data_IF_584992533655
#
_entry.id   IF_584992533655
#
_cell.length_a   1.000
_cell.length_b   1.000
_cell.length_c   1.000
_cell.angle_alpha   90.00
_cell.angle_beta   90.00
_cell.angle_gamma   90.00
#
_symmetry.space_group_name_H-M   'P 1'
#
loop_
_entity.id
_entity.type
_entity.pdbx_description
1 polymer ?
#
# COMPACT_ATOMS: atom_id res chain seq x y z
N UNK A 1 -58.71 -70.99 1.76
CA UNK A 1 -59.91 -70.34 2.31
C UNK A 1 -58.64 -68.88 1.95
N UNK A 2 -58.97 -67.98 0.96
CA UNK A 2 -58.62 -66.49 1.21
C UNK A 2 -58.96 -65.99 2.03
N UNK A 3 -58.40 -64.60 1.98
CA UNK A 3 -58.71 -63.30 2.27
C UNK A 3 -57.52 -62.78 2.51
N UNK A 4 -57.21 -61.72 1.07
CA UNK A 4 -56.50 -59.86 1.66
C UNK A 4 -55.66 -59.56 2.37
N UNK A 5 -54.85 -58.84 2.27
CA UNK A 5 -54.41 -57.12 1.95
C UNK A 5 -54.21 -56.30 2.83
N UNK A 6 -53.74 -55.29 3.01
CA UNK A 6 -53.12 -54.02 1.85
C UNK A 6 -52.17 -53.33 2.48
N UNK A 7 -51.28 -52.88 1.12
CA UNK A 7 -50.78 -51.42 1.55
C UNK A 7 -49.99 -50.48 3.16
N UNK A 8 -48.98 -50.13 2.61
CA UNK A 8 -48.46 -48.97 2.59
C UNK A 8 -47.43 -48.16 2.85
N UNK A 9 -46.47 -47.76 1.63
CA UNK A 9 -45.07 -46.62 2.18
C UNK A 9 -43.91 -47.08 2.75
N UNK A 10 -42.77 -47.06 1.63
CA UNK A 10 -41.90 -45.79 2.40
C UNK A 10 -41.43 -45.47 1.03
N UNK A 11 -41.70 -44.81 0.20
CA UNK A 11 -41.39 -43.98 -1.14
C UNK A 11 -40.76 -42.84 -0.46
N UNK A 12 -39.90 -42.68 0.03
CA UNK A 12 -38.82 -41.36 0.60
C UNK A 12 -37.51 -41.09 0.78
N UNK A 13 -36.81 -42.13 0.20
CA UNK A 13 -35.37 -42.06 0.19
C UNK A 13 -34.53 -41.08 -1.10
N UNK A 14 -35.60 -40.81 -2.44
CA UNK A 14 -34.95 -40.29 -3.71
C UNK A 14 -35.48 -38.80 -3.79
N UNK A 15 -36.43 -38.38 -2.92
CA UNK A 15 -36.90 -37.06 -3.03
C UNK A 15 -35.88 -35.89 -2.24
N UNK A 16 -35.21 -36.19 -1.16
CA UNK A 16 -34.70 -35.68 -0.54
C UNK A 16 -32.82 -35.40 -0.77
N UNK A 17 -32.54 -35.82 -1.87
CA UNK A 17 -31.38 -35.66 -2.38
C UNK A 17 -31.21 -34.37 -3.31
N UNK A 18 -32.37 -34.25 -3.49
CA UNK A 18 -32.50 -32.74 -4.60
C UNK A 18 -32.66 -31.59 -4.54
N UNK A 19 -32.78 -31.45 -2.81
CA UNK A 19 -32.72 -29.96 -2.12
C UNK A 19 -32.37 -29.52 -1.34
N UNK A 20 -31.14 -29.66 -1.35
CA UNK A 20 -29.63 -28.78 -0.86
C UNK A 20 -28.58 -28.70 -2.41
N UNK A 21 -29.22 -28.51 -3.35
CA UNK A 21 -28.24 -27.66 -4.77
C UNK A 21 -28.79 -26.25 -4.28
N UNK A 22 -28.86 -25.55 -3.43
CA UNK A 22 -29.00 -24.60 -3.32
C UNK A 22 -27.45 -23.42 -4.36
N UNK A 23 -27.66 -23.41 -5.44
CA UNK A 23 -27.23 -22.34 -6.31
C UNK A 23 -25.59 -21.87 -5.85
N UNK A 24 -24.39 -23.09 -5.40
CA UNK A 24 -23.65 -22.38 -5.37
C UNK A 24 -23.17 -21.57 -6.98
N UNK A 25 -23.86 -20.86 -7.45
CA UNK A 25 -23.44 -20.42 -8.30
C UNK A 25 -22.44 -19.53 -8.05
N UNK A 26 -21.56 -19.28 -8.99
CA UNK A 26 -20.21 -18.19 -8.56
C UNK A 26 -20.98 -16.73 -9.06
N UNK A 27 -21.73 -16.29 -8.80
CA UNK A 27 -23.04 -14.69 -8.97
C UNK A 27 -21.45 -13.68 -9.15
N UNK A 28 -20.26 -13.93 -8.48
CA UNK A 28 -19.37 -13.69 -8.09
C UNK A 28 -18.26 -13.21 -9.68
N UNK A 29 -18.12 -14.74 -10.65
CA UNK A 29 -17.76 -14.54 -11.63
C UNK A 29 -18.45 -13.82 -12.76
N UNK A 30 -20.21 -13.88 -12.26
CA UNK A 30 -20.94 -13.45 -13.73
C UNK A 30 -20.91 -11.68 -13.45
N UNK A 31 -20.18 -11.45 -13.07
CA UNK A 31 -20.53 -9.41 -12.68
C UNK A 31 -19.51 -9.53 -14.11
N UNK A 32 -19.69 -8.23 -14.80
CA UNK A 32 -19.57 -7.54 -16.10
C UNK A 32 -18.02 -7.12 -15.63
N UNK A 33 -16.96 -7.04 -16.37
CA UNK A 33 -15.63 -6.65 -15.90
C UNK A 33 -15.51 -4.59 -15.18
N UNK A 34 -16.29 -4.45 -16.36
CA UNK A 34 -16.42 -2.72 -15.46
C UNK A 34 -17.18 -2.62 -13.74
N UNK A 35 -17.74 -3.47 -13.58
CA UNK A 35 -18.59 -3.61 -12.33
C UNK A 35 -17.11 -4.55 -11.01
N UNK A 36 -16.87 -5.26 -11.66
CA UNK A 36 -15.39 -5.82 -10.85
C UNK A 36 -14.21 -4.54 -11.05
N UNK A 37 -13.94 -4.00 -11.67
CA UNK A 37 -13.62 -3.00 -11.52
C UNK A 37 -13.55 -2.13 -10.32
N UNK A 38 -14.77 -1.68 -10.57
CA UNK A 38 -14.97 -0.69 -9.44
C UNK A 38 -15.44 -0.75 -8.08
N UNK A 39 -15.62 -2.40 -7.82
CA UNK A 39 -15.37 -2.91 -6.51
C UNK A 39 -13.94 -2.94 -6.20
N UNK A 40 -13.03 -3.65 -7.03
CA UNK A 40 -12.02 -3.71 -6.47
C UNK A 40 -11.16 -2.30 -6.42
N UNK A 41 -11.66 -1.28 -7.17
CA UNK A 41 -10.84 0.18 -6.04
C UNK A 41 -11.60 0.70 -4.91
N UNK A 42 -12.30 0.09 -4.61
CA UNK A 42 -13.10 0.54 -2.87
C UNK A 42 -11.91 -0.45 -1.87
N UNK A 43 -11.44 -1.64 -2.23
CA UNK A 43 -11.34 -3.04 -1.87
C UNK A 43 -9.32 -3.01 -1.36
N UNK A 44 -8.94 -2.99 -0.13
CA UNK A 44 -7.44 -3.16 0.03
C UNK A 44 -7.01 -4.37 -1.11
N UNK A 45 -5.49 -4.44 -1.06
CA UNK A 45 -5.14 -5.57 -2.11
C UNK A 45 -5.50 -6.61 -1.20
N UNK A 46 -5.06 -6.92 0.24
CA UNK A 46 -5.34 -8.22 1.53
C UNK A 46 -6.71 -8.92 0.48
N UNK A 47 -7.94 -7.88 0.65
CA UNK A 47 -9.54 -8.64 0.52
C UNK A 47 -9.66 -8.78 -0.90
N UNK A 48 -8.63 -8.31 -2.14
CA UNK A 48 -8.45 -8.36 -3.20
C UNK A 48 -7.87 -9.82 -3.30
N UNK A 49 -6.69 -9.92 -2.68
CA UNK A 49 -6.23 -11.23 -2.32
C UNK A 49 -7.15 -12.30 -2.21
N UNK A 50 -8.35 -11.98 -0.87
CA UNK A 50 -9.19 -13.31 -0.32
C UNK A 50 -10.22 -13.62 -0.96
N UNK A 51 -11.05 -12.38 -1.79
CA UNK A 51 -11.97 -12.56 -2.97
C UNK A 51 -11.50 -13.44 -4.17
N UNK A 52 -10.05 -13.04 -4.49
CA UNK A 52 -9.62 -14.23 -5.50
C UNK A 52 -9.48 -15.57 -5.23
N UNK A 53 -9.71 -16.10 -3.68
CA UNK A 53 -10.07 -17.64 -3.21
C UNK A 53 -11.15 -18.13 -3.73
N UNK A 54 -11.91 -16.85 -3.84
CA UNK A 54 -13.93 -16.84 -4.06
C UNK A 54 -13.63 -17.19 -5.55
N UNK A 55 -12.94 -16.56 -6.70
CA UNK A 55 -13.22 -16.57 -7.80
C UNK A 55 -11.73 -16.36 -8.53
N UNK A 56 -11.26 -17.67 -9.20
CA UNK A 56 -10.23 -17.27 -10.07
C UNK A 56 -9.77 -16.59 -11.05
N UNK A 57 -11.50 -15.65 -11.60
CA UNK A 57 -10.96 -14.46 -12.34
C UNK A 57 -10.63 -13.17 -11.41
N UNK A 58 -10.85 -13.27 -10.43
CA UNK A 58 -10.55 -12.30 -9.81
C UNK A 58 -8.73 -11.99 -9.50
N UNK A 59 -8.41 -12.54 -9.76
CA UNK A 59 -6.65 -12.77 -9.35
C UNK A 59 -6.45 -12.04 -10.37
N UNK A 60 -6.66 -12.22 -11.97
CA UNK A 60 -6.36 -11.14 -12.69
C UNK A 60 -6.34 -10.20 -13.29
N UNK A 61 -7.93 -9.69 -12.30
CA UNK A 61 -8.23 -8.45 -12.56
C UNK A 61 -7.53 -7.47 -12.16
N UNK A 62 -7.16 -7.55 -10.83
CA UNK A 62 -6.31 -6.39 -10.07
C UNK A 62 -5.28 -5.63 -10.82
N UNK A 63 -4.69 -6.47 -11.65
CA UNK A 63 -3.40 -5.88 -12.36
C UNK A 63 -4.25 -4.78 -13.53
N UNK A 64 -5.57 -4.99 -14.09
CA UNK A 64 -5.95 -4.00 -14.54
C UNK A 64 -7.12 -2.47 -13.69
N UNK A 65 -7.13 -2.76 -12.24
CA UNK A 65 -7.26 -1.57 -11.71
C UNK A 65 -6.76 -0.85 -11.60
N UNK A 66 -6.89 0.80 -11.62
CA UNK A 66 -6.95 2.00 -12.08
C UNK A 66 -6.23 2.42 -10.24
N UNK A 67 -6.61 2.27 -9.04
CA UNK A 67 -6.43 2.50 -8.06
C UNK A 67 -5.94 0.97 -7.22
N UNK A 68 -4.68 1.08 -6.31
CA UNK A 68 -4.03 -0.03 -5.47
C UNK A 68 -4.03 0.70 -4.52
N UNK A 69 -4.51 -0.12 -3.42
CA UNK A 69 -3.92 0.55 -2.14
C UNK A 69 -3.83 -0.73 -0.85
N UNK A 70 -2.93 -0.60 -0.23
CA UNK A 70 -2.06 -1.24 0.61
C UNK A 70 -2.04 -0.71 2.48
N UNK A 71 -2.98 -1.18 3.51
CA UNK A 71 -2.88 -0.92 4.70
C UNK A 71 -2.64 -1.61 5.33
N UNK A 72 -1.94 -1.16 6.66
CA UNK A 72 -1.29 -2.78 7.27
C UNK A 72 -2.74 -3.56 7.97
N UNK A 73 -3.61 -2.21 8.33
CA UNK A 73 -4.77 -2.92 9.19
C UNK A 73 -5.62 -4.03 8.49
N UNK A 74 -5.32 -4.14 7.33
CA UNK A 74 -5.47 -5.32 6.39
C UNK A 74 -5.31 -6.74 6.85
N UNK A 75 -3.57 -6.55 6.89
CA UNK A 75 -2.83 -7.82 7.36
C UNK A 75 -3.06 -8.22 9.13
N UNK A 76 -3.48 -7.70 10.09
CA UNK A 76 -3.51 -7.71 11.18
C UNK A 76 -4.98 -8.56 11.98
N UNK A 77 -5.37 -8.56 12.58
CA UNK A 77 -6.63 -8.74 13.54
C UNK A 77 -6.25 -7.39 14.87
N UNK A 78 -7.24 -6.28 15.21
CA UNK A 78 -6.84 -5.58 15.26
C UNK A 78 -6.92 -5.58 17.00
N UNK A 79 -5.74 -6.34 17.52
CA UNK A 79 -5.11 -6.32 18.68
C UNK A 79 -4.05 -6.39 18.97
N UNK A 80 -2.89 -6.07 17.62
CA UNK A 80 -1.19 -5.72 18.12
C UNK A 80 -0.74 -4.66 18.27
N UNK A 81 -1.70 -3.43 18.49
CA UNK A 81 -1.53 -2.16 18.74
C UNK A 81 -1.42 -2.41 20.37
N UNK A 82 -0.75 -2.08 20.97
CA UNK A 82 -0.82 -1.54 22.21
C UNK A 82 -1.39 -3.29 23.34
N UNK A 83 -0.10 -4.03 23.39
CA UNK A 83 -0.29 -4.50 25.26
C UNK A 83 0.96 -4.81 25.80
N UNK A 84 1.76 -3.51 25.97
CA UNK A 84 2.64 -4.02 27.41
C UNK A 84 1.31 -5.03 28.16
N UNK A 85 1.72 -5.92 28.78
CA UNK A 85 1.52 -6.91 29.40
C UNK A 85 0.59 -7.98 28.88
N UNK A 86 0.39 -8.46 28.30
CA UNK A 86 -0.17 -10.14 28.00
C UNK A 86 0.53 -11.20 27.37
N UNK A 87 1.11 -11.92 28.36
CA UNK A 87 2.28 -13.14 27.87
C UNK A 87 0.76 -14.29 27.29
N UNK A 88 -0.48 -14.30 27.64
CA UNK A 88 -1.36 -15.52 27.27
C UNK A 88 -1.71 -15.30 26.15
N UNK A 89 -2.08 -14.15 24.85
CA UNK A 89 -2.16 -14.84 23.35
C UNK A 89 -1.61 -15.82 22.80
N UNK A 90 -1.94 -16.89 22.53
CA UNK A 90 -1.00 -17.41 21.62
C UNK A 90 -0.58 -16.88 20.35
N UNK A 91 0.58 -16.84 20.14
CA UNK A 91 0.74 -15.75 18.82
C UNK A 91 0.01 -16.34 17.50
N UNK A 92 -0.71 -16.47 17.11
CA UNK A 92 -1.22 -16.92 15.89
C UNK A 92 0.08 -16.78 15.21
N UNK A 93 0.19 -17.84 14.52
CA UNK A 93 1.69 -18.43 13.28
C UNK A 93 1.19 -17.23 12.66
N UNK A 94 0.26 -17.41 11.81
CA UNK A 94 0.28 -16.34 10.47
C UNK A 94 0.59 -14.83 10.99
N UNK A 95 0.96 -14.25 11.88
CA UNK A 95 1.73 -12.99 12.65
C UNK A 95 3.24 -13.04 12.05
N UNK A 96 3.51 -13.95 11.73
CA UNK A 96 5.20 -14.38 10.80
C UNK A 96 5.62 -14.09 10.25
N UNK A 97 4.65 -13.71 8.88
CA UNK A 97 5.30 -13.81 7.72
C UNK A 97 5.98 -12.65 7.77
N UNK A 98 7.40 -12.76 6.96
CA UNK A 98 8.46 -12.29 6.68
C UNK A 98 8.39 -12.32 5.65
N UNK A 99 7.83 -10.88 4.82
CA UNK A 99 8.09 -10.71 3.41
C UNK A 99 9.35 -9.62 2.71
N UNK A 100 10.26 -10.25 1.89
CA UNK A 100 11.08 -10.26 1.75
C UNK A 100 11.14 -8.70 0.38
N UNK A 101 10.46 -9.06 -0.06
CA UNK A 101 10.19 -8.38 -1.51
C UNK A 101 8.92 -7.89 -1.37
N UNK A 102 8.50 -6.81 -2.14
CA UNK A 102 7.54 -6.25 -2.45
C UNK A 102 7.43 -5.72 -3.86
N UNK A 103 6.36 -6.68 -5.17
CA UNK A 103 6.93 -5.94 -6.39
C UNK A 103 5.80 -6.03 -6.93
N UNK A 104 5.40 -4.34 -7.26
CA UNK A 104 3.86 -3.84 -7.90
C UNK A 104 4.13 -3.18 -9.33
N UNK A 105 3.64 -4.22 -10.15
CA UNK A 105 3.09 -3.73 -11.80
C UNK A 105 2.51 -3.67 -12.27
N UNK A 106 1.75 -2.53 -13.04
CA UNK A 106 0.21 -2.72 -13.18
C UNK A 106 0.51 -1.60 -14.57
N UNK A 107 -0.04 -1.99 -16.00
CA UNK A 107 -0.04 -1.08 -17.00
C UNK A 107 -0.70 0.18 -16.98
N UNK A 108 -1.68 -0.42 -16.45
CA UNK A 108 -3.18 0.51 -16.42
C UNK A 108 -3.32 1.20 -14.90
N UNK A 109 -2.16 1.60 -13.89
CA UNK A 109 -2.30 1.46 -12.67
C UNK A 109 -2.26 2.75 -12.67
N UNK A 110 -2.96 3.80 -12.03
CA UNK A 110 -3.14 5.39 -12.24
C UNK A 110 -2.87 6.20 -10.58
N UNK A 111 -3.29 5.16 -9.38
CA UNK A 111 -2.89 5.52 -8.40
C UNK A 111 -2.11 4.31 -7.40
N UNK A 112 -1.32 4.57 -6.77
CA UNK A 112 -0.67 3.67 -5.73
C UNK A 112 -0.59 4.25 -4.41
N UNK A 113 -1.30 3.47 -3.37
CA UNK A 113 -0.95 3.81 -1.87
C UNK A 113 -0.17 2.39 -1.24
N UNK A 114 0.72 2.80 -0.53
CA UNK A 114 1.93 1.64 0.85
C UNK A 114 1.33 2.73 1.87
N UNK A 115 0.70 2.22 2.85
CA UNK A 115 0.21 2.54 3.88
C UNK A 115 0.74 1.27 4.98
N UNK A 116 1.81 1.85 5.97
CA UNK A 116 2.17 0.89 6.92
C UNK A 116 2.51 -0.62 6.53
N UNK A 117 2.87 -0.99 5.58
CA UNK A 117 2.15 -2.13 4.31
C UNK A 117 2.61 -3.61 5.36
N UNK A 118 4.32 -3.72 6.29
CA UNK A 118 4.10 -4.77 7.24
C UNK A 118 5.06 -3.87 8.65
N UNK A 119 4.55 -4.77 9.40
CA UNK A 119 4.32 -5.03 10.77
C UNK A 119 5.92 -5.71 11.29
N UNK A 120 5.98 -4.92 12.32
CA UNK A 120 7.31 -6.10 13.16
C UNK A 120 8.91 -5.74 12.32
N UNK A 121 9.55 -6.11 13.04
CA UNK A 121 11.09 -5.90 12.30
C UNK A 121 11.38 -6.44 10.63
N UNK A 122 10.67 -5.81 10.44
CA UNK A 122 10.47 -6.35 8.98
C UNK A 122 11.24 -5.02 7.66
N UNK A 123 12.05 -4.46 8.16
CA UNK A 123 12.59 -3.34 7.55
C UNK A 123 13.42 -3.99 6.73
N UNK A 124 13.96 -5.34 6.27
CA UNK A 124 14.75 -6.04 5.21
C UNK A 124 14.24 -5.92 4.30
N UNK A 125 12.78 -5.89 4.49
CA UNK A 125 11.88 -6.01 3.00
C UNK A 125 12.48 -4.80 1.83
N UNK A 126 12.26 -4.88 0.58
CA UNK A 126 12.79 -4.37 -0.62
C UNK A 126 11.17 -4.14 -1.46
N UNK A 127 10.89 -2.91 -1.32
CA UNK A 127 9.97 -2.65 -2.40
C UNK A 127 10.31 -1.86 -4.06
N UNK A 128 9.64 -2.44 -4.83
CA UNK A 128 9.91 -2.61 -6.31
C UNK A 128 8.73 -2.01 -7.23
N UNK A 129 8.57 -1.14 -7.76
CA UNK A 129 7.39 -0.19 -7.85
C UNK A 129 7.76 0.04 -9.71
N UNK A 130 7.56 -0.87 -10.38
CA UNK A 130 7.76 -0.73 -12.12
C UNK A 130 6.80 -0.78 -13.22
N UNK A 131 6.97 -0.65 -14.31
CA UNK A 131 6.22 -1.04 -15.20
C UNK A 131 4.89 -0.38 -15.11
N UNK A 132 4.47 0.86 -14.43
CA UNK A 132 3.81 1.50 -14.45
C UNK A 132 3.36 2.85 -15.14
N UNK A 133 3.08 2.69 -16.75
CA UNK A 133 3.72 3.68 -17.30
C UNK A 133 2.33 4.68 -17.25
N UNK A 134 1.30 4.53 -16.25
CA UNK A 134 -0.26 5.63 -16.56
C UNK A 134 -0.09 5.65 -14.55
N UNK A 135 1.14 5.56 -14.14
CA UNK A 135 1.04 6.22 -12.46
C UNK A 135 1.37 7.33 -12.26
N UNK A 136 -0.16 8.16 -11.89
CA UNK A 136 -0.04 9.28 -11.63
C UNK A 136 0.13 9.99 -10.19
N UNK A 137 0.21 9.33 -9.14
CA UNK A 137 -0.01 9.71 -7.79
C UNK A 137 0.10 8.53 -7.33
N UNK A 138 1.71 8.52 -6.48
CA UNK A 138 2.02 8.06 -5.52
C UNK A 138 2.21 8.10 -4.04
N UNK A 139 1.66 7.76 -2.83
CA UNK A 139 1.38 7.26 -1.40
C UNK A 139 2.01 6.48 -1.16
N UNK A 140 3.21 6.93 -0.19
CA UNK A 140 4.00 6.21 0.38
C UNK A 140 4.36 6.45 1.84
N UNK A 141 3.36 6.11 3.00
CA UNK A 141 3.29 6.14 4.40
C UNK A 141 3.77 5.23 4.98
N UNK A 142 4.96 5.42 5.93
CA UNK A 142 5.06 4.57 7.19
C UNK A 142 6.90 4.21 7.69
N UNK A 143 6.98 3.41 8.08
CA UNK A 143 8.65 2.85 8.12
C UNK A 143 9.71 2.53 6.90
N UNK A 144 10.66 3.24 7.07
CA UNK A 144 11.35 3.03 6.26
C UNK A 144 11.88 1.73 5.83
N UNK A 145 11.26 0.94 4.83
CA UNK A 145 12.37 -0.34 4.32
C UNK A 145 13.42 -0.20 3.53
N UNK A 146 13.80 -1.49 3.94
CA UNK A 146 15.61 -1.48 3.27
C UNK A 146 15.89 -0.51 1.84
N UNK A 147 15.55 -0.67 1.18
CA UNK A 147 15.41 -0.59 -0.44
C UNK A 147 13.93 -0.21 -1.34
N UNK A 148 14.32 0.60 -1.91
CA UNK A 148 12.95 1.57 -2.77
C UNK A 148 13.53 1.11 -4.35
N UNK A 149 12.72 0.52 -5.80
CA UNK A 149 13.46 0.66 -6.55
C UNK A 149 12.32 0.96 -7.62
N UNK A 150 11.98 2.25 -7.98
CA UNK A 150 10.76 2.63 -8.60
C UNK A 150 11.27 3.11 -10.26
N UNK A 151 11.02 2.72 -11.40
CA UNK A 151 11.34 2.33 -12.20
C UNK A 151 10.22 2.75 -13.24
N UNK A 152 10.62 3.66 -14.08
CA UNK A 152 9.70 3.99 -15.57
C UNK A 152 7.95 4.97 -14.86
N UNK A 153 8.04 5.57 -13.82
CA UNK A 153 7.39 6.39 -13.55
C UNK A 153 7.17 7.84 -14.16
N UNK A 154 6.76 7.23 -15.46
CA UNK A 154 7.08 8.81 -16.12
C UNK A 154 6.20 9.94 -16.05
N UNK A 155 4.36 9.25 -16.38
CA UNK A 155 3.10 9.61 -16.07
C UNK A 155 3.05 10.18 -14.18
N UNK A 156 4.24 10.43 -13.46
CA UNK A 156 3.92 10.18 -12.11
C UNK A 156 3.97 12.55 -11.84
N UNK A 157 2.53 12.06 -11.38
CA UNK A 157 2.62 14.05 -11.01
C UNK A 157 2.89 14.62 -9.58
N UNK A 158 1.85 13.73 -8.78
CA UNK A 158 2.33 13.57 -7.33
C UNK A 158 2.34 12.82 -6.56
N UNK A 159 2.96 13.08 -5.85
CA UNK A 159 4.47 12.09 -4.58
C UNK A 159 3.82 12.83 -3.09
N UNK A 160 3.43 12.16 -2.38
CA UNK A 160 3.15 11.83 -1.09
C UNK A 160 4.01 10.97 -0.35
N UNK A 161 5.11 11.15 0.45
CA UNK A 161 6.17 10.80 1.01
C UNK A 161 6.14 10.98 2.76
N UNK A 162 5.36 9.71 3.42
CA UNK A 162 5.40 10.09 4.59
C UNK A 162 6.21 9.18 5.18
N UNK A 163 7.02 8.85 5.88
CA UNK A 163 8.09 8.46 6.82
C UNK A 163 8.44 8.64 8.27
N UNK A 164 8.15 7.42 8.80
CA UNK A 164 8.52 6.99 10.43
C UNK A 164 9.96 6.86 10.90
N UNK A 165 10.51 6.93 11.73
CA UNK A 165 11.60 6.75 12.18
C UNK A 165 10.99 5.64 13.33
N UNK A 166 11.75 4.63 12.90
CA UNK A 166 11.46 3.31 14.45
C UNK A 166 12.20 3.80 15.13
N UNK A 167 11.97 3.90 16.71
CA UNK A 167 12.69 4.33 17.43
C UNK A 167 14.01 3.59 18.24
N UNK A 168 14.28 2.03 17.36
CA UNK A 168 15.56 1.30 17.44
C UNK A 168 16.73 1.98 17.10
N UNK A 169 17.67 2.83 17.52
CA UNK A 169 18.68 3.13 17.29
C UNK A 169 19.95 3.21 15.52
N UNK A 170 19.41 2.36 15.03
CA UNK A 170 20.02 1.91 13.83
C UNK A 170 19.48 3.48 12.51
N UNK A 171 20.39 4.15 13.42
CA UNK A 171 19.41 6.17 13.22
C UNK A 171 20.69 6.26 11.55
N UNK A 172 19.31 7.14 10.76
CA UNK A 172 19.76 8.00 9.69
C UNK A 172 20.02 7.08 8.40
N UNK A 173 21.13 6.04 8.33
CA UNK A 173 21.86 5.46 7.35
C UNK A 173 20.48 4.46 6.29
N UNK A 174 19.59 3.90 7.05
CA UNK A 174 18.62 3.02 6.19
C UNK A 174 17.91 4.28 5.40
N UNK A 175 16.86 5.17 6.86
CA UNK A 175 16.24 6.25 6.28
C UNK A 175 16.74 7.10 4.90
N UNK A 176 17.92 7.88 4.82
CA UNK A 176 18.92 8.83 4.11
C UNK A 176 18.63 7.64 2.71
N UNK A 177 18.99 7.03 2.70
CA UNK A 177 19.33 5.48 1.24
C UNK A 177 17.69 5.58 0.66
N UNK A 178 16.47 5.42 1.77
CA UNK A 178 15.59 4.80 0.80
C UNK A 178 14.93 6.35 0.49
N UNK A 179 14.76 7.33 1.45
CA UNK A 179 14.77 8.50 1.02
C UNK A 179 15.20 8.73 -0.47
N UNK A 180 16.69 8.69 -0.38
CA UNK A 180 17.27 9.16 -2.19
C UNK A 180 16.54 8.49 -3.04
N UNK A 181 16.45 6.64 -2.79
CA UNK A 181 16.53 6.36 -3.40
C UNK A 181 14.75 6.30 -4.14
N UNK A 182 13.88 6.98 -3.48
CA UNK A 182 12.22 7.07 -3.65
C UNK A 182 12.41 8.38 -4.63
N UNK A 183 13.15 9.15 -3.82
CA UNK A 183 13.39 10.41 -5.22
C UNK A 183 13.98 10.52 -6.61
N UNK A 184 14.81 9.54 -6.50
CA UNK A 184 15.51 9.16 -7.69
C UNK A 184 14.33 8.33 -9.00
N UNK A 185 13.31 7.81 -8.27
CA UNK A 185 12.14 7.34 -8.85
C UNK A 185 11.02 8.25 -9.36
N UNK A 186 10.90 8.88 -8.41
CA UNK A 186 10.03 10.10 -8.87
C UNK A 186 10.48 11.20 -9.56
N UNK A 187 10.98 11.65 -10.76
CA UNK A 187 11.71 12.54 -10.80
C UNK A 187 10.89 13.42 -12.08
N UNK A 188 9.70 13.14 -12.41
CA UNK A 188 8.77 14.01 -13.02
C UNK A 188 7.37 14.35 -12.55
N UNK A 189 7.50 13.85 -11.12
CA UNK A 189 6.32 14.89 -10.31
C UNK A 189 6.78 16.26 -10.19
N UNK A 190 5.02 16.88 -10.21
CA UNK A 190 5.20 18.26 -9.99
C UNK A 190 4.82 18.80 -8.95
N UNK A 191 4.22 17.54 -8.09
CA UNK A 191 4.06 17.87 -6.32
C UNK A 191 4.16 16.64 -5.49
N UNK A 192 4.96 17.35 -4.42
CA UNK A 192 5.85 16.56 -3.86
C UNK A 192 5.59 17.06 -2.50
N UNK A 193 4.97 16.07 -1.59
CA UNK A 193 4.57 15.95 0.05
C UNK A 193 5.42 15.53 0.90
N UNK A 194 6.56 15.84 1.46
CA UNK A 194 6.96 15.33 2.53
C UNK A 194 7.12 15.59 4.09
N UNK A 195 6.91 13.93 4.62
CA UNK A 195 6.83 14.51 6.07
C UNK A 195 8.35 15.11 7.04
N UNK A 196 8.17 15.86 7.92
CA UNK A 196 9.57 15.96 9.06
C UNK A 196 9.00 14.51 10.24
N UNK A 197 8.60 13.57 9.69
CA UNK A 197 9.32 12.77 10.82
C UNK A 197 10.23 12.37 10.91
N UNK A 198 11.44 12.08 11.72
CA UNK A 198 12.47 11.52 10.94
C UNK A 198 13.41 12.29 10.69
N UNK A 199 13.56 13.28 10.37
CA UNK A 199 14.51 14.01 9.59
C UNK A 199 15.79 15.02 10.67
N UNK A 200 16.41 13.88 11.28
CA UNK A 200 17.72 14.21 11.31
C UNK A 200 18.68 14.41 9.94
N UNK A 201 17.71 13.98 9.11
CA UNK A 201 18.39 14.03 7.47
C UNK A 201 18.91 14.82 6.91
N UNK A 202 18.17 16.27 7.50
CA UNK A 202 17.89 17.71 6.65
C UNK A 202 18.80 18.14 6.22
N UNK A 203 20.29 18.24 7.30
CA UNK A 203 20.81 18.87 6.22
C UNK A 203 21.87 18.20 4.55
N UNK A 204 21.31 16.93 4.93
CA UNK A 204 21.37 16.39 3.61
C UNK A 204 20.43 16.05 2.77
N UNK A 205 19.41 17.02 2.57
CA UNK A 205 18.02 16.88 2.02
C UNK A 205 18.02 17.61 1.07
N UNK A 206 18.96 19.24 1.12
CA UNK A 206 19.22 19.69 -0.05
C UNK A 206 20.71 19.23 -1.20
N UNK A 207 21.84 18.27 -0.57
CA UNK A 207 22.43 17.49 -1.15
C UNK A 207 21.68 16.45 -1.56
N UNK A 208 21.06 15.95 -1.37
CA UNK A 208 20.28 14.72 -2.29
C UNK A 208 19.57 15.51 -3.28
N UNK A 209 18.88 16.27 -3.34
CA UNK A 209 17.99 16.62 -4.12
C UNK A 209 19.02 17.32 -5.29
N UNK A 210 19.81 17.83 -5.25
CA UNK A 210 21.00 18.28 -5.95
C UNK A 210 21.46 17.30 -7.17
N UNK A 211 21.58 15.77 -6.23
CA UNK A 211 21.63 14.74 -7.33
C UNK A 211 20.55 14.53 -8.33
N UNK A 212 19.33 15.09 -8.13
CA UNK A 212 18.02 14.63 -9.27
C UNK A 212 17.35 15.96 -9.53
N UNK A 213 18.34 16.47 -10.65
CA UNK A 213 18.37 18.40 -11.28
C UNK A 213 16.58 18.12 -11.89
N UNK A 214 16.21 16.81 -12.47
CA UNK A 214 14.91 16.50 -12.73
C UNK A 214 14.08 17.01 -12.27
N UNK A 215 13.66 16.05 -10.54
CA UNK A 215 12.91 16.42 -10.08
C UNK A 215 12.73 17.93 -9.28
N UNK A 216 13.89 18.69 -9.42
CA UNK A 216 14.21 20.25 -8.86
C UNK A 216 13.67 20.89 -9.82
N UNK A 217 13.93 20.84 -11.31
CA UNK A 217 13.27 21.67 -12.46
C UNK A 217 11.96 20.98 -12.56
N UNK A 218 11.16 19.97 -12.11
CA UNK A 218 10.06 19.94 -12.71
C UNK A 218 8.42 20.15 -11.76
N UNK A 219 9.01 20.32 -10.29
CA UNK A 219 9.01 20.66 -8.80
C UNK A 219 8.01 21.64 -8.67
N UNK A 220 6.86 21.83 -8.89
CA UNK A 220 6.25 23.25 -9.06
C UNK A 220 5.58 23.53 -7.48
N UNK A 221 5.12 22.38 -6.88
CA UNK A 221 4.58 22.62 -5.11
C UNK A 221 5.36 21.76 -4.66
N UNK A 222 5.58 22.08 -3.55
CA UNK A 222 6.14 21.60 -2.47
C UNK A 222 5.12 21.39 -0.92
N UNK A 223 5.25 20.39 -0.22
CA UNK A 223 4.09 20.53 1.39
C UNK A 223 4.91 19.82 2.00
N UNK A 224 5.49 20.53 2.83
CA UNK A 224 6.34 19.95 4.53
C UNK A 224 5.23 19.63 5.56
N UNK A 225 4.95 18.42 6.17
CA UNK A 225 4.21 18.64 7.73
C UNK A 225 5.22 17.63 8.38
N UNK A 226 4.53 18.21 9.43
CA UNK A 226 5.17 17.70 10.98
C UNK A 226 6.65 18.59 11.16
N UNK A 227 6.95 20.19 10.20
CA UNK A 227 8.32 20.69 10.62
C UNK A 227 8.04 21.60 11.38
N UNK A 228 8.42 21.36 12.94
CA UNK A 228 7.91 21.99 14.31
C UNK A 228 8.94 22.57 14.70
N UNK A 229 10.74 22.37 14.30
CA UNK A 229 11.81 22.80 15.13
C UNK A 229 12.05 24.11 14.70
N UNK A 230 12.88 24.66 15.65
CA UNK A 230 13.75 25.86 15.19
C UNK A 230 14.60 25.59 14.05
N UNK A 231 15.40 24.51 14.16
CA UNK A 231 16.46 23.96 14.00
C UNK A 231 16.16 23.86 12.30
N UNK A 232 14.74 23.67 12.20
CA UNK A 232 14.46 23.33 10.54
C UNK A 232 14.33 24.64 9.65
N UNK A 233 14.64 25.93 10.32
CA UNK A 233 14.94 27.31 9.70
C UNK A 233 16.03 27.33 8.45
N UNK A 234 16.74 26.58 8.97
CA UNK A 234 18.13 26.62 8.27
C UNK A 234 18.26 25.55 6.94
N UNK A 235 17.67 24.91 6.67
CA UNK A 235 17.63 23.75 6.54
C UNK A 235 16.27 24.34 5.01
N UNK A 236 15.14 24.83 5.92
CA UNK A 236 14.37 25.07 4.79
C UNK A 236 14.94 26.47 3.67
N UNK A 237 15.73 27.06 4.26
CA UNK A 237 16.41 28.05 3.24
C UNK A 237 16.94 27.79 2.29
N UNK A 238 18.15 26.93 2.79
CA UNK A 238 18.80 25.96 1.70
C UNK A 238 18.05 25.04 0.93
N UNK A 239 17.09 24.76 1.35
CA UNK A 239 16.33 23.70 0.70
C UNK A 239 15.54 24.37 -0.47
N UNK A 240 15.18 25.85 -0.04
CA UNK A 240 14.39 26.64 -1.21
C UNK A 240 15.76 27.57 -2.18
N UNK A 241 16.51 27.57 -1.85
CA UNK A 241 17.91 27.58 -2.85
C UNK A 241 17.72 26.53 -3.73
N UNK A 242 17.48 25.58 -4.21
CA UNK A 242 17.43 24.06 -4.45
C UNK A 242 16.48 24.33 -5.88
N UNK A 243 15.55 24.87 -5.23
CA UNK A 243 13.79 24.60 -6.51
C UNK A 243 13.63 26.25 -7.03
N UNK A 244 14.20 25.83 -8.57
CA UNK A 244 14.28 27.48 -9.28
C UNK A 244 12.54 27.74 -9.61
N UNK A 245 11.96 27.02 -10.11
CA UNK A 245 10.82 26.62 -10.38
C UNK A 245 9.51 26.63 -9.66
N UNK A 246 9.78 26.49 -7.62
CA UNK A 246 8.88 26.48 -6.88
C UNK A 246 7.56 27.24 -6.85
N UNK A 247 6.74 27.15 -7.29
CA UNK A 247 5.13 28.45 -7.39
C UNK A 247 4.81 28.17 -5.95
N UNK A 248 4.40 27.32 -5.11
CA UNK A 248 3.66 26.89 -3.95
C UNK A 248 4.43 26.28 -2.95
N UNK A 249 4.73 26.61 -1.97
CA UNK A 249 5.36 25.96 -0.43
C UNK A 249 4.25 26.18 0.35
N UNK A 250 4.03 24.78 1.02
CA UNK A 250 2.89 24.80 1.97
C UNK A 250 3.55 24.11 3.27
N UNK A 251 3.71 24.83 4.28
CA UNK A 251 4.69 24.33 5.89
C UNK A 251 3.19 24.14 6.32
N UNK A 252 3.07 22.86 7.11
CA UNK A 252 1.81 22.40 7.84
C UNK A 252 2.67 21.78 9.13
N UNK A 253 1.88 22.06 9.67
CA UNK A 253 2.29 22.16 11.67
C UNK A 253 1.42 21.18 11.47
N UNK A 254 1.66 19.93 12.71
CA UNK A 254 0.99 18.87 13.36
C UNK A 254 0.58 19.45 14.58
N UNK A 255 -0.38 19.39 14.76
CA UNK A 255 -1.06 20.11 15.92
C UNK A 255 -0.98 18.76 17.27
#
# INVERSE_FOLDING_TARGET
MEVEGNSSSSSSTVANKKLMNMNNEDRISGLHEPLIHHILSFIDMKEVLQTSLLSKRWTNLWRSVRTLKFHEHSWTNRYDHWNGRNPRLKKNKLTKFKVKRLAISGPKLEYLQLENIFQGYNYNTSIKISATPSLASLKCIGYAYKNYTLENLSALVTAEIETYADYVVTRNISFGRCLSSILKGITNAKSLTLSGNGFQVFEELPNMLERVPILVQSLKYLKLTKWCDKSYIYSLAKLLEVFPLLETLVLERTE
#
